data_IF_521507875656
#
_entry.id   IF_521507875656
#
_cell.length_a   1.000
_cell.length_b   1.000
_cell.length_c   1.000
_cell.angle_alpha   90.00
_cell.angle_beta   90.00
_cell.angle_gamma   90.00
#
_symmetry.space_group_name_H-M   'P 1'
#
loop_
_entity.id
_entity.type
_entity.pdbx_description
1 polymer ?
#
# COMPACT_ATOMS: atom_id res chain seq x y z
N UNK A 1 -1.80 -6.72 -9.82
CA UNK A 1 -2.85 -7.37 -9.51
C UNK A 1 -3.53 -8.91 -10.18
N UNK A 2 -2.99 -9.14 -11.35
CA UNK A 2 -2.92 -10.42 -12.18
C UNK A 2 -1.70 -11.33 -11.30
N UNK A 3 -0.88 -11.08 -11.29
CA UNK A 3 0.82 -11.42 -10.33
C UNK A 3 1.04 -10.40 -9.36
N UNK A 4 1.47 -11.27 -8.19
CA UNK A 4 2.10 -10.85 -7.28
C UNK A 4 1.50 -11.26 -6.34
N UNK A 5 1.90 -10.50 -4.64
CA UNK A 5 0.67 -11.08 -3.64
C UNK A 5 0.68 -9.33 -3.10
N UNK A 6 -0.74 -9.05 -2.77
CA UNK A 6 -0.89 -8.02 -1.71
C UNK A 6 -1.85 -8.16 -0.57
N UNK A 7 -2.32 -7.04 0.26
CA UNK A 7 -3.28 -6.79 1.14
C UNK A 7 -3.67 -6.03 1.15
N UNK A 8 -5.19 -5.73 0.82
CA UNK A 8 -5.92 -4.39 1.11
C UNK A 8 -6.54 -3.89 2.81
N UNK A 9 -6.43 -2.96 3.19
CA UNK A 9 -7.34 -2.51 3.66
C UNK A 9 -6.00 -2.34 4.91
N UNK A 10 -6.67 -1.09 5.93
CA UNK A 10 -5.75 -0.56 6.81
C UNK A 10 -5.26 -1.48 7.70
N UNK A 11 -5.96 -2.77 8.06
CA UNK A 11 -5.47 -3.55 9.62
C UNK A 11 -5.13 -4.33 8.68
N UNK A 12 -5.00 -4.96 7.89
CA UNK A 12 -4.08 -5.74 7.42
C UNK A 12 -2.73 -5.21 6.60
N UNK A 13 -2.72 -4.17 6.26
CA UNK A 13 -1.68 -3.26 5.72
C UNK A 13 -0.77 -3.25 6.94
N UNK A 14 -1.24 -3.09 7.92
CA UNK A 14 -0.05 -2.63 9.62
C UNK A 14 0.06 -4.67 10.18
N UNK A 15 -0.56 -5.02 9.82
CA UNK A 15 -0.14 -6.40 10.06
C UNK A 15 1.31 -6.75 8.90
N UNK A 16 1.35 -6.30 7.61
CA UNK A 16 2.10 -7.07 7.07
C UNK A 16 3.75 -5.65 6.94
N UNK A 17 3.47 -4.57 8.20
CA UNK A 17 4.22 -3.74 8.07
C UNK A 17 4.98 -4.34 9.20
N UNK A 18 4.62 -4.78 10.72
CA UNK A 18 4.52 -5.03 11.52
C UNK A 18 5.25 -6.63 11.08
N UNK A 19 5.17 -7.32 10.49
CA UNK A 19 5.71 -8.30 10.36
C UNK A 19 6.83 -8.42 9.17
N UNK A 20 7.16 -7.30 9.08
CA UNK A 20 8.55 -7.22 7.74
C UNK A 20 8.05 -7.65 6.54
N UNK A 21 7.20 -7.58 6.12
CA UNK A 21 6.45 -8.43 4.79
C UNK A 21 6.19 -7.50 3.86
N UNK A 22 5.74 -6.01 3.94
CA UNK A 22 5.66 -5.15 3.08
C UNK A 22 6.67 -4.53 2.22
N UNK A 23 6.61 -4.27 0.94
CA UNK A 23 7.78 -4.02 0.58
C UNK A 23 6.97 -2.34 -0.06
N UNK A 24 6.35 -2.11 -0.34
CA UNK A 24 5.55 -0.88 -0.76
C UNK A 24 4.27 -0.33 -0.18
N UNK A 25 3.96 0.45 0.47
CA UNK A 25 2.73 0.88 0.97
C UNK A 25 1.68 1.87 -0.34
N UNK A 26 0.36 1.82 -0.13
CA UNK A 26 -0.43 2.72 -1.47
C UNK A 26 -1.27 3.51 -0.08
N UNK A 27 -1.44 4.56 -0.49
CA UNK A 27 -2.92 5.54 0.64
C UNK A 27 -3.35 6.39 -0.17
N UNK A 28 -4.53 6.21 -0.27
CA UNK A 28 -5.37 6.87 -0.94
C UNK A 28 -5.52 8.62 -0.33
N UNK A 29 -5.86 9.30 -1.54
CA UNK A 29 -5.97 10.71 -0.96
C UNK A 29 -6.68 11.00 -0.59
N UNK A 30 -8.07 10.73 0.29
CA UNK A 30 -9.23 10.37 1.49
C UNK A 30 -8.76 9.75 2.26
N UNK A 31 -7.71 9.23 2.84
CA UNK A 31 -7.44 8.36 3.69
C UNK A 31 -7.17 9.33 5.16
N UNK A 32 -8.55 9.00 6.58
CA UNK A 32 -8.34 9.82 7.27
C UNK A 32 -6.81 9.90 8.05
N UNK A 33 -6.62 11.42 7.85
CA UNK A 33 -4.99 11.81 8.32
C UNK A 33 -4.49 10.98 9.49
N UNK A 34 -4.79 10.50 10.67
CA UNK A 34 -4.90 9.56 11.76
C UNK A 34 -4.12 8.57 11.66
N UNK A 35 -5.21 7.60 10.03
CA UNK A 35 -5.24 6.17 9.51
C UNK A 35 -3.55 6.48 8.87
N UNK A 36 -3.35 7.72 8.20
CA UNK A 36 -2.33 8.05 7.29
C UNK A 36 -0.91 8.61 8.23
N UNK A 37 -0.94 9.05 9.16
CA UNK A 37 0.15 9.25 9.89
C UNK A 37 0.14 7.95 10.31
N UNK A 38 -0.38 7.02 10.91
CA UNK A 38 0.01 5.68 11.74
C UNK A 38 0.80 4.87 11.46
N UNK A 39 0.29 4.17 9.16
CA UNK A 39 1.20 3.72 8.72
C UNK A 39 2.05 4.79 7.58
N UNK A 40 2.07 5.80 7.81
CA UNK A 40 3.72 6.15 7.81
C UNK A 40 4.79 5.93 8.82
N UNK A 41 3.90 6.20 10.34
CA UNK A 41 4.90 5.74 11.44
C UNK A 41 5.35 3.98 11.36
N UNK A 42 4.25 3.57 11.32
CA UNK A 42 5.05 1.51 10.76
C UNK A 42 5.78 1.39 9.23
N UNK A 43 5.14 2.31 8.50
CA UNK A 43 6.15 1.76 7.44
C UNK A 43 7.68 2.77 7.58
N UNK A 44 7.98 3.81 8.39
CA UNK A 44 9.42 4.03 8.36
C UNK A 44 10.02 3.42 9.36
N UNK A 45 9.24 3.15 10.76
CA UNK A 45 10.05 1.50 11.46
C UNK A 45 10.03 0.21 10.77
N UNK A 46 9.19 -0.25 9.74
CA UNK A 46 9.33 -1.53 8.70
C UNK A 46 10.42 -0.71 7.62
N UNK A 47 10.82 0.24 7.34
CA UNK A 47 11.96 0.66 6.44
C UNK A 47 11.22 0.41 5.15
N UNK A 48 9.86 0.23 4.91
CA UNK A 48 8.59 0.75 3.81
C UNK A 48 8.70 1.38 3.30
N UNK A 49 8.93 1.75 1.64
CA UNK A 49 8.36 2.66 1.40
C UNK A 49 6.49 3.56 1.20
N UNK A 50 6.20 4.39 1.15
CA UNK A 50 4.55 4.71 0.94
C UNK A 50 4.74 5.80 0.00
N UNK A 51 3.71 5.18 -0.78
CA UNK A 51 2.96 5.96 -2.43
C UNK A 51 2.02 6.79 -1.48
N UNK A 52 1.89 8.05 -2.32
CA UNK A 52 0.55 8.97 -1.99
C UNK A 52 0.16 8.31 -3.48
N UNK A 53 -1.19 7.73 -3.31
CA UNK A 53 -2.14 7.32 -4.67
C UNK A 53 -3.20 8.71 -4.46
N UNK A 54 -2.96 9.09 -6.08
CA UNK A 54 -4.04 10.56 -5.82
C UNK A 54 -5.02 10.95 -5.93
N UNK A 55 -5.33 9.57 -6.25
CA UNK A 55 -7.21 9.28 -6.32
C UNK A 55 -7.42 8.70 -4.62
N UNK A 56 -8.75 8.85 -4.39
CA UNK A 56 -9.88 8.79 -3.81
C UNK A 56 -9.52 7.14 -3.02
N UNK A 57 -10.16 6.46 -2.22
CA UNK A 57 -10.40 5.20 -2.24
C UNK A 57 -11.71 4.09 -2.99
N UNK A 58 -12.49 5.05 -3.27
CA UNK A 58 -13.22 4.01 -4.29
C UNK A 58 -12.28 4.10 -5.72
N UNK A 59 -11.68 4.91 -6.02
CA UNK A 59 -10.39 4.91 -7.60
C UNK A 59 -9.35 3.77 -7.20
N UNK A 60 -9.51 3.54 -5.95
CA UNK A 60 -7.95 2.79 -5.32
C UNK A 60 -8.29 1.54 -5.70
N UNK A 61 -10.05 1.25 -4.97
CA UNK A 61 -10.71 0.16 -4.86
C UNK A 61 -10.67 -0.57 -6.37
N UNK A 62 -11.12 0.63 -7.20
CA UNK A 62 -11.49 0.23 -8.71
C UNK A 62 -9.96 -0.48 -9.55
N UNK A 63 -9.16 0.85 -9.18
CA UNK A 63 -7.84 0.16 -9.53
C UNK A 63 -7.24 -1.47 -9.45
N UNK A 64 -7.33 -1.67 -7.97
CA UNK A 64 -7.63 -3.49 -7.47
C UNK A 64 -8.47 -3.92 -7.97
N UNK A 65 -9.40 -3.22 -9.36
CA UNK A 65 -10.56 -4.28 -9.80
C UNK A 65 -11.04 -4.80 -8.43
N UNK A 66 -11.58 -4.59 -7.23
CA UNK A 66 -13.14 -4.16 -6.17
C UNK A 66 -13.80 -3.39 -6.23
N UNK A 67 -15.39 -4.09 -6.09
CA UNK A 67 -16.17 -3.25 -6.06
C UNK A 67 -16.64 -3.00 -4.32
N UNK A 68 -15.30 -2.94 -3.90
CA UNK A 68 -15.57 -1.83 -2.47
C UNK A 68 -14.24 -0.94 -2.09
N UNK A 69 -14.88 -0.37 -1.25
CA UNK A 69 -13.38 0.96 -1.31
C UNK A 69 -12.34 0.54 -0.06
N UNK A 70 -10.87 1.17 -0.86
CA UNK A 70 -9.83 0.63 -0.26
C UNK A 70 -8.92 2.01 0.15
N UNK A 71 -8.94 2.23 1.25
CA UNK A 71 -8.34 3.35 1.65
C UNK A 71 -6.64 2.93 1.52
N UNK A 72 -6.29 1.89 1.48
CA UNK A 72 -4.67 1.18 2.13
C UNK A 72 -4.45 -0.22 1.41
N UNK A 73 -3.21 -0.61 0.95
CA UNK A 73 -2.86 -1.62 0.32
C UNK A 73 -1.27 -1.28 0.86
N UNK A 74 -0.80 -2.87 0.92
CA UNK A 74 0.34 -3.19 1.25
C UNK A 74 0.53 -4.14 -0.10
N UNK A 75 1.89 -4.05 -0.91
CA UNK A 75 2.18 -5.00 -1.96
C UNK A 75 3.27 -5.74 -0.88
N UNK A 76 3.13 -6.86 -0.67
CA UNK A 76 4.01 -8.34 -0.36
C UNK A 76 5.21 -8.98 -1.10
N UNK A 77 4.56 -8.80 -2.65
CA UNK A 77 5.67 -9.24 -3.16
C UNK A 77 4.79 -8.86 -4.61
N UNK A 78 5.86 -8.22 -5.90
CA UNK A 78 5.70 -7.02 -6.57
C UNK A 78 5.08 -8.28 -8.19
N UNK A 79 5.59 -9.71 -7.78
CA UNK A 79 5.37 -10.58 -9.18
C UNK A 79 6.36 -10.15 -10.49
N UNK A 80 5.47 -9.72 -11.31
CA UNK A 80 5.95 -8.85 -12.69
C UNK A 80 6.16 -7.67 -12.92
N UNK A 81 5.45 -7.10 -11.59
CA UNK A 81 5.16 -5.50 -11.63
C UNK A 81 6.23 -4.55 -11.36
N UNK A 82 6.31 -3.50 -12.33
CA UNK A 82 7.69 -2.93 -12.00
C UNK A 82 7.59 -1.67 -11.05
N UNK A 83 6.11 -1.97 -10.19
CA UNK A 83 5.21 -0.47 -9.53
C UNK A 83 6.74 -0.48 -8.14
N UNK A 84 7.79 -1.61 -7.95
CA UNK A 84 8.90 -1.69 -7.01
C UNK A 84 9.95 -1.41 -8.10
N UNK A 85 10.46 -1.14 -8.72
CA UNK A 85 11.51 -0.56 -9.42
C UNK A 85 12.22 0.36 -9.01
N UNK A 86 11.77 1.50 -9.34
CA UNK A 86 11.95 2.67 -8.96
C UNK A 86 12.73 3.18 -7.47
N UNK A 87 12.87 2.13 -6.74
CA UNK A 87 13.45 2.09 -5.68
C UNK A 87 15.25 1.52 -5.82
N UNK A 88 15.66 1.21 -7.09
CA UNK A 88 17.10 0.50 -7.59
C UNK A 88 18.15 1.25 -8.38
N UNK A 89 17.07 2.28 -9.01
CA UNK A 89 18.15 3.66 -10.00
C UNK A 89 18.90 4.77 -8.72
N UNK A 90 19.57 4.45 -8.23
CA UNK A 90 21.09 4.92 -7.51
C UNK A 90 22.08 4.09 -7.30
#
# INVERSE_FOLDING_TARGET
MKSGKYCLGYKQTLKTLRQGKAKLVLIASNTPALRKSEIEYYAMLAKTEVQHYSGTNIELGTACGKYFRVCTLSITDPGDSDIIRSLTEN
#
